data_IF_254781109630
#
_entry.id   IF_254781109630
#
_cell.length_a   1.000
_cell.length_b   1.000
_cell.length_c   1.000
_cell.angle_alpha   90.00
_cell.angle_beta   90.00
_cell.angle_gamma   90.00
#
_symmetry.space_group_name_H-M   'P 1'
#
loop_
_entity.id
_entity.type
_entity.pdbx_description
1 polymer ?
#
# COMPACT_ATOMS: atom_id res chain seq x y z
N UNK A 1 -24.19 70.48 19.90
CA UNK A 1 -24.37 70.08 21.57
C UNK A 1 -23.84 69.10 21.37
N UNK A 2 -22.21 69.29 22.12
CA UNK A 2 -22.13 69.13 23.80
C UNK A 2 -21.78 67.96 24.23
N UNK A 3 -21.00 67.31 25.12
CA UNK A 3 -20.08 67.84 25.59
C UNK A 3 -18.64 67.02 25.96
N UNK A 4 -17.47 67.44 26.02
CA UNK A 4 -16.29 66.45 26.44
C UNK A 4 -16.21 66.33 28.01
N UNK A 5 -15.88 65.36 28.54
CA UNK A 5 -14.95 65.29 29.65
C UNK A 5 -15.08 63.88 30.14
N UNK A 6 -14.05 63.57 31.31
CA UNK A 6 -12.44 63.96 31.02
C UNK A 6 -12.14 62.42 32.39
N UNK A 7 -11.07 61.69 32.13
CA UNK A 7 -10.05 61.20 33.42
C UNK A 7 -10.79 59.68 33.74
N UNK A 8 -10.23 58.40 34.06
CA UNK A 8 -8.78 58.64 34.65
C UNK A 8 -8.28 56.92 34.91
N UNK A 9 -7.19 56.64 34.16
CA UNK A 9 -6.10 55.74 34.76
C UNK A 9 -6.48 54.47 35.07
N UNK A 10 -5.45 53.84 34.22
CA UNK A 10 -4.24 52.76 34.44
C UNK A 10 -4.46 51.31 34.01
N UNK A 11 -3.23 51.45 33.34
CA UNK A 11 -2.13 50.32 33.82
C UNK A 11 -2.72 49.07 33.18
N UNK A 12 -1.92 48.40 31.95
CA UNK A 12 -1.56 47.09 31.55
C UNK A 12 -1.15 46.51 30.38
N UNK A 13 -0.47 46.87 29.86
CA UNK A 13 0.14 46.52 28.32
C UNK A 13 0.08 44.93 28.47
N UNK A 14 -0.60 44.23 27.74
CA UNK A 14 -0.56 43.02 27.22
C UNK A 14 0.56 42.33 25.99
N UNK A 15 1.68 42.28 26.23
CA UNK A 15 2.14 41.56 25.35
C UNK A 15 1.42 40.70 24.29
N UNK A 16 1.31 40.47 23.33
CA UNK A 16 0.97 39.47 22.59
C UNK A 16 1.90 38.42 22.13
N UNK A 17 2.01 37.35 22.86
CA UNK A 17 2.13 36.34 22.47
C UNK A 17 2.26 35.53 21.30
N UNK A 18 2.86 34.25 21.06
CA UNK A 18 2.60 33.52 19.40
C UNK A 18 0.76 32.91 19.63
N UNK A 19 0.48 33.32 17.97
CA UNK A 19 -1.14 32.22 18.30
C UNK A 19 -0.49 30.81 18.96
N UNK A 20 -1.42 30.56 20.01
CA UNK A 20 -1.53 28.89 20.09
C UNK A 20 -1.38 27.53 18.83
N UNK A 21 -0.65 26.48 19.53
CA UNK A 21 -1.02 25.44 18.44
C UNK A 21 -2.57 25.37 18.40
N UNK A 22 -3.03 24.90 17.25
CA UNK A 22 -4.54 24.63 16.95
C UNK A 22 -4.94 23.08 17.39
N UNK A 23 -5.66 22.87 18.45
CA UNK A 23 -5.94 21.42 19.09
C UNK A 23 -6.35 20.85 17.74
N UNK A 24 -5.15 19.60 18.20
CA UNK A 24 -5.51 17.82 16.90
C UNK A 24 -7.20 17.75 16.99
N UNK A 25 -7.45 17.24 15.99
CA UNK A 25 -8.46 17.09 15.99
C UNK A 25 -9.73 16.45 17.06
N UNK A 26 -10.22 15.73 17.50
CA UNK A 26 -10.79 15.48 18.43
C UNK A 26 -11.15 13.93 18.20
N UNK A 27 -10.26 12.84 19.33
CA UNK A 27 -10.33 11.89 19.24
C UNK A 27 -11.89 11.28 19.15
N UNK A 28 -11.98 9.97 19.09
CA UNK A 28 -13.59 9.55 18.24
C UNK A 28 -14.70 10.02 19.75
N UNK A 29 -16.03 10.09 19.53
CA UNK A 29 -17.12 10.56 20.10
C UNK A 29 -17.08 9.12 21.52
N UNK A 30 -17.36 9.55 22.60
CA UNK A 30 -17.80 8.66 23.83
C UNK A 30 -18.95 7.48 24.07
N UNK A 31 -19.47 7.63 22.68
CA UNK A 31 -19.80 6.02 22.49
C UNK A 31 -18.98 5.17 21.73
N UNK A 32 -18.02 5.45 21.02
CA UNK A 32 -17.08 4.59 19.93
C UNK A 32 -16.18 3.82 21.36
N UNK A 33 -15.73 4.85 22.23
CA UNK A 33 -15.02 4.38 23.33
C UNK A 33 -15.65 3.54 24.53
N UNK A 34 -16.91 3.35 24.35
CA UNK A 34 -17.64 2.80 24.98
C UNK A 34 -17.52 1.30 24.39
N UNK A 35 -18.24 1.15 22.93
CA UNK A 35 -18.11 0.22 22.20
C UNK A 35 -16.87 -0.47 22.11
N UNK A 36 -15.67 0.12 22.09
CA UNK A 36 -14.33 -0.48 22.13
C UNK A 36 -13.85 -1.36 23.19
N UNK A 37 -14.35 -0.91 24.54
CA UNK A 37 -14.34 -1.13 25.72
C UNK A 37 -15.33 -2.26 25.62
N UNK A 38 -16.58 -2.45 25.59
CA UNK A 38 -17.21 -3.46 25.42
C UNK A 38 -16.96 -4.67 24.66
N UNK A 39 -16.37 -4.68 23.46
CA UNK A 39 -15.86 -5.40 22.93
C UNK A 39 -14.81 -6.23 22.69
N UNK A 40 -13.60 -5.21 23.95
CA UNK A 40 -12.11 -5.45 24.15
C UNK A 40 -12.36 -6.95 25.58
N UNK A 41 -13.46 -5.93 26.56
CA UNK A 41 -14.22 -7.20 27.76
C UNK A 41 -14.57 -8.59 27.18
N UNK A 42 -14.51 -8.57 26.34
CA UNK A 42 -15.47 -10.12 25.30
C UNK A 42 -13.71 -11.07 25.14
N UNK A 43 -12.96 -10.11 24.74
CA UNK A 43 -11.78 -10.75 24.48
C UNK A 43 -10.99 -11.43 24.99
N UNK A 44 -10.83 -10.65 26.93
CA UNK A 44 -10.33 -10.69 27.53
C UNK A 44 -10.09 -11.88 28.72
N UNK A 45 -11.87 -12.74 28.28
CA UNK A 45 -11.80 -13.65 29.26
C UNK A 45 -11.57 -15.25 28.59
N UNK A 46 -10.83 -14.68 27.31
CA UNK A 46 -10.06 -16.07 26.18
C UNK A 46 -8.54 -16.29 26.60
N UNK A 47 -7.88 -15.02 27.06
CA UNK A 47 -6.43 -15.46 27.14
C UNK A 47 -5.87 -16.11 28.49
N UNK A 48 -6.20 -17.24 29.03
CA UNK A 48 -5.69 -17.50 30.16
C UNK A 48 -4.33 -18.68 29.22
N UNK A 49 -3.03 -18.53 29.50
CA UNK A 49 -2.32 -19.77 28.75
C UNK A 49 -1.07 -18.96 29.01
N UNK A 50 0.49 -19.14 29.63
CA UNK A 50 1.23 -18.74 29.82
C UNK A 50 2.57 -19.12 28.69
N UNK A 51 2.63 -18.27 28.22
CA UNK A 51 3.94 -17.87 27.12
C UNK A 51 5.41 -17.52 27.05
N UNK A 52 6.54 -18.71 27.07
CA UNK A 52 7.79 -18.10 27.23
C UNK A 52 8.41 -16.60 26.79
N UNK A 53 9.04 -16.28 27.25
CA UNK A 53 9.48 -14.74 26.33
C UNK A 53 9.88 -15.00 24.87
N UNK A 54 9.22 -14.54 24.24
CA UNK A 54 10.29 -13.92 22.61
C UNK A 54 11.24 -13.63 22.76
N UNK A 55 12.29 -14.14 22.56
CA UNK A 55 13.88 -13.39 22.50
C UNK A 55 13.79 -12.69 21.12
N UNK A 56 14.62 -11.35 21.22
CA UNK A 56 14.69 -10.49 19.94
C UNK A 56 15.65 -10.76 19.66
N UNK A 57 15.71 -11.01 18.18
CA UNK A 57 16.56 -10.92 17.80
C UNK A 57 17.11 -10.08 16.07
N UNK A 58 18.25 -9.24 16.42
CA UNK A 58 17.95 -7.82 15.60
C UNK A 58 17.63 -8.82 13.55
N UNK A 59 16.80 -8.15 13.40
CA UNK A 59 16.32 -8.81 11.53
C UNK A 59 17.68 -8.25 10.82
N UNK A 60 18.24 -7.00 11.36
CA UNK A 60 19.54 -6.59 10.26
C UNK A 60 20.32 -7.53 9.62
N UNK A 61 20.67 -8.20 10.35
CA UNK A 61 22.39 -9.31 10.39
C UNK A 61 21.97 -10.27 9.72
N UNK A 62 20.89 -11.11 9.71
CA UNK A 62 20.94 -11.97 8.78
C UNK A 62 20.11 -12.36 7.19
N UNK A 63 19.77 -11.55 7.03
CA UNK A 63 19.15 -11.24 5.59
C UNK A 63 20.69 -11.19 4.29
N UNK A 64 22.21 -10.81 4.86
CA UNK A 64 23.30 -11.04 3.44
C UNK A 64 23.86 -12.00 4.05
N UNK A 65 23.84 -13.38 4.94
CA UNK A 65 24.92 -13.83 5.28
C UNK A 65 24.28 -15.26 5.05
N UNK A 66 23.33 -15.50 4.09
CA UNK A 66 22.59 -17.25 4.51
C UNK A 66 23.45 -17.60 3.07
N UNK A 67 24.08 -18.69 3.30
CA UNK A 67 24.60 -19.70 2.26
C UNK A 67 23.57 -19.94 1.26
N UNK A 68 24.02 -19.72 0.00
CA UNK A 68 22.67 -19.85 -0.88
C UNK A 68 22.34 -21.30 -1.70
N UNK A 69 21.26 -21.34 -1.40
CA UNK A 69 20.82 -23.08 -1.68
C UNK A 69 20.02 -23.16 -3.42
N UNK A 70 19.72 -24.16 -3.43
CA UNK A 70 19.18 -23.97 -4.86
C UNK A 70 17.34 -23.60 -4.92
N UNK A 71 17.17 -23.74 -3.20
CA UNK A 71 15.49 -23.71 -3.03
C UNK A 71 15.03 -22.19 -2.98
N UNK A 72 16.41 -21.37 -2.89
CA UNK A 72 16.17 -19.78 -2.72
C UNK A 72 15.15 -18.78 -3.39
N UNK A 73 14.07 -18.42 -3.11
CA UNK A 73 13.61 -17.45 -4.16
C UNK A 73 14.42 -16.19 -4.29
N UNK A 74 14.43 -16.69 -5.74
CA UNK A 74 15.16 -15.21 -6.46
C UNK A 74 14.79 -14.41 -7.52
N UNK A 75 15.07 -13.30 -7.41
CA UNK A 75 14.55 -11.80 -8.25
C UNK A 75 15.52 -11.92 -9.85
N UNK A 76 14.64 -12.80 -10.95
CA UNK A 76 15.05 -12.93 -12.24
C UNK A 76 15.27 -11.49 -12.82
N UNK A 77 14.01 -10.49 -12.45
CA UNK A 77 14.25 -9.04 -13.04
C UNK A 77 13.33 -8.21 -12.28
N UNK A 78 13.44 -6.90 -12.22
CA UNK A 78 12.24 -5.91 -11.93
C UNK A 78 12.74 -5.02 -12.73
N UNK A 79 11.62 -4.22 -12.98
CA UNK A 79 11.21 -3.07 -14.29
C UNK A 79 10.37 -2.18 -13.54
N UNK A 80 10.28 -1.10 -13.75
CA UNK A 80 9.05 -0.31 -13.43
C UNK A 80 8.59 1.33 -14.24
N UNK A 81 7.79 1.57 -14.58
CA UNK A 81 7.24 2.92 -14.91
C UNK A 81 8.72 4.17 -14.52
N UNK A 82 8.42 5.13 -15.36
CA UNK A 82 8.52 6.66 -14.96
C UNK A 82 7.26 6.68 -13.31
N UNK A 83 7.73 7.57 -12.70
CA UNK A 83 7.11 8.24 -12.14
C UNK A 83 6.21 9.55 -12.09
N UNK A 84 5.05 10.04 -12.25
CA UNK A 84 4.78 11.41 -12.43
C UNK A 84 4.16 11.85 -11.59
N UNK A 85 3.88 13.24 -11.34
CA UNK A 85 2.82 13.98 -10.80
C UNK A 85 1.40 13.57 -11.08
N UNK A 86 0.28 13.34 -10.13
CA UNK A 86 -1.20 12.84 -10.32
C UNK A 86 -1.23 14.37 -10.49
N UNK A 87 -2.72 13.98 -11.98
CA UNK A 87 -3.46 15.56 -12.47
C UNK A 87 -2.53 16.22 -13.28
N UNK A 88 -1.57 16.15 -13.22
CA UNK A 88 -0.14 17.16 -14.10
C UNK A 88 0.96 16.60 -14.95
N UNK A 89 1.22 15.35 -14.26
CA UNK A 89 2.12 14.57 -14.87
C UNK A 89 1.69 13.88 -16.27
N UNK A 90 3.07 13.24 -17.18
CA UNK A 90 2.61 12.85 -18.31
C UNK A 90 1.61 11.30 -18.24
N UNK A 91 1.69 10.78 -17.54
CA UNK A 91 0.69 9.64 -17.43
C UNK A 91 -1.15 9.75 -16.50
N UNK A 92 -0.95 11.35 -16.84
CA UNK A 92 -2.55 11.62 -16.33
C UNK A 92 -3.68 11.43 -17.19
N UNK A 93 -3.49 11.51 -18.59
CA UNK A 93 -4.43 10.50 -19.48
C UNK A 93 -3.89 8.77 -20.33
N UNK A 94 -3.26 7.99 -18.92
CA UNK A 94 -2.86 6.66 -19.53
C UNK A 94 -3.86 6.14 -18.46
N UNK A 95 -4.28 5.42 -18.78
CA UNK A 95 -5.00 3.93 -17.91
C UNK A 95 -4.27 2.95 -17.39
N UNK A 96 -4.41 2.30 -16.28
CA UNK A 96 -3.35 1.95 -15.35
C UNK A 96 -3.06 0.24 -16.24
N UNK A 97 -3.72 -0.20 -17.13
CA UNK A 97 -4.20 -1.08 -18.32
C UNK A 97 -3.15 -1.14 -19.49
N UNK A 98 -2.47 0.20 -19.82
CA UNK A 98 -2.11 1.07 -20.51
C UNK A 98 -0.68 1.39 -19.78
N UNK A 99 -0.14 1.51 -18.38
CA UNK A 99 0.75 1.55 -17.58
C UNK A 99 1.90 0.24 -17.52
N UNK A 100 0.51 -0.72 -17.83
CA UNK A 100 1.10 -2.36 -17.25
C UNK A 100 1.49 -2.59 -18.13
N UNK A 101 0.81 -2.89 -19.28
CA UNK A 101 1.04 -3.42 -20.89
C UNK A 101 2.23 -3.91 -21.29
N UNK A 102 2.91 -2.20 -20.83
CA UNK A 102 4.45 -2.67 -21.73
C UNK A 102 5.39 -3.05 -20.39
N UNK A 103 5.16 -3.01 -19.25
CA UNK A 103 5.94 -3.82 -17.95
C UNK A 103 6.14 -5.69 -18.64
N UNK A 104 5.26 -6.04 -18.99
CA UNK A 104 4.96 -7.24 -19.54
C UNK A 104 5.46 -7.73 -20.17
N UNK A 105 5.37 -7.38 -21.56
CA UNK A 105 6.20 -7.14 -22.62
C UNK A 105 7.94 -6.85 -21.96
N UNK A 106 8.17 -5.80 -21.33
CA UNK A 106 9.67 -5.81 -21.07
C UNK A 106 10.07 -6.90 -20.51
N UNK A 107 9.32 -7.56 -19.49
CA UNK A 107 9.85 -8.17 -18.72
C UNK A 107 10.18 -10.00 -19.54
N UNK A 108 9.14 -9.91 -20.48
CA UNK A 108 9.30 -11.02 -21.04
C UNK A 108 10.23 -11.29 -22.11
N UNK A 109 10.72 -9.69 -22.61
CA UNK A 109 11.99 -9.49 -23.83
C UNK A 109 12.93 -10.01 -22.53
N UNK A 110 13.28 -8.77 -21.62
CA UNK A 110 14.53 -9.14 -20.40
C UNK A 110 15.05 -10.71 -19.88
N UNK A 111 14.27 -11.43 -19.97
CA UNK A 111 13.62 -12.98 -19.13
C UNK A 111 14.04 -14.07 -19.92
N UNK A 112 13.64 -13.49 -21.18
CA UNK A 112 13.17 -14.75 -22.58
C UNK A 112 12.86 -16.11 -21.36
N UNK A 113 11.90 -15.68 -20.74
CA UNK A 113 11.24 -16.92 -20.46
C UNK A 113 9.88 -17.59 -21.16
N UNK A 114 9.63 -18.30 -21.14
CA UNK A 114 8.49 -19.01 -21.46
C UNK A 114 7.09 -18.30 -21.10
N UNK A 115 6.52 -17.81 -21.67
CA UNK A 115 5.17 -16.98 -20.68
C UNK A 115 3.82 -18.30 -19.94
N UNK A 116 4.52 -19.22 -20.65
CA UNK A 116 3.77 -20.53 -20.56
C UNK A 116 3.95 -20.81 -19.00
N UNK A 117 5.27 -21.03 -18.84
CA UNK A 117 5.76 -21.66 -17.41
C UNK A 117 5.56 -20.67 -16.61
N UNK A 118 5.05 -19.66 -16.62
CA UNK A 118 4.43 -18.58 -15.28
C UNK A 118 3.27 -18.97 -14.91
N UNK A 119 3.29 -19.80 -13.26
CA UNK A 119 2.17 -20.26 -12.22
C UNK A 119 1.47 -19.20 -12.35
N UNK A 120 1.64 -17.91 -12.07
CA UNK A 120 0.57 -16.92 -11.48
C UNK A 120 1.37 -15.48 -11.20
N UNK A 121 0.56 -14.28 -11.36
CA UNK A 121 0.78 -13.21 -11.86
C UNK A 121 -0.12 -12.07 -10.83
N UNK A 122 0.50 -12.47 -9.60
CA UNK A 122 -0.29 -10.81 -8.51
C UNK A 122 0.14 -9.41 -8.96
N UNK A 123 -0.92 -8.59 -8.94
CA UNK A 123 -1.08 -7.47 -8.41
C UNK A 123 -1.36 -6.49 -7.75
N UNK A 124 -0.36 -5.68 -7.20
CA UNK A 124 -0.89 -4.48 -5.87
C UNK A 124 -1.76 -3.54 -6.54
N UNK A 125 -2.88 -3.24 -6.15
CA UNK A 125 -3.79 -2.17 -6.74
C UNK A 125 -4.67 -1.34 -5.29
N UNK A 126 -4.92 0.14 -5.08
CA UNK A 126 -5.39 0.35 -4.02
C UNK A 126 -6.64 1.27 -4.20
N UNK A 127 -6.79 2.01 -5.50
CA UNK A 127 -8.31 2.76 -5.75
C UNK A 127 -9.17 2.20 -6.99
N UNK A 128 -8.56 1.61 -7.23
CA UNK A 128 -9.41 0.82 -8.48
C UNK A 128 -10.75 -0.30 -8.22
N UNK A 129 -11.68 -0.19 -8.66
CA UNK A 129 -12.69 -1.08 -8.10
C UNK A 129 -12.31 -2.63 -8.34
N UNK A 130 -12.67 -3.08 -7.25
CA UNK A 130 -12.30 -4.24 -7.40
C UNK A 130 -10.51 -5.05 -7.16
N UNK A 131 -9.61 -4.03 -6.55
CA UNK A 131 -8.09 -3.57 -7.04
C UNK A 131 -7.70 -4.29 -8.04
N UNK A 132 -8.57 -3.58 -8.98
CA UNK A 132 -8.26 -3.84 -10.27
C UNK A 132 -7.89 -4.87 -10.94
N UNK A 133 -8.78 -6.22 -10.27
CA UNK A 133 -8.51 -7.28 -11.23
C UNK A 133 -8.90 -7.31 -12.51
N UNK A 134 -9.98 -6.87 -13.13
CA UNK A 134 -10.13 -6.78 -14.78
C UNK A 134 -9.39 -5.90 -15.61
N UNK A 135 -8.81 -4.61 -14.70
CA UNK A 135 -7.70 -4.31 -15.49
C UNK A 135 -6.22 -4.60 -15.64
N UNK A 136 -6.13 -5.33 -14.74
CA UNK A 136 -4.67 -5.93 -14.58
C UNK A 136 -4.70 -7.46 -15.29
N UNK A 137 -6.16 -8.06 -15.83
CA UNK A 137 -6.26 -9.02 -16.48
C UNK A 137 -6.39 -8.82 -17.62
N UNK A 138 -6.87 -7.05 -18.70
CA UNK A 138 -6.44 -7.03 -20.10
C UNK A 138 -5.53 -6.44 -20.04
N UNK A 139 -4.06 -5.94 -18.82
CA UNK A 139 -3.18 -5.45 -19.28
C UNK A 139 -2.56 -6.79 -19.58
N UNK A 140 -2.89 -8.18 -19.21
CA UNK A 140 -1.74 -9.33 -18.98
C UNK A 140 -2.35 -9.75 -20.78
N UNK A 141 -3.11 -9.15 -21.52
CA UNK A 141 -3.46 -9.41 -23.04
C UNK A 141 -3.21 -8.45 -24.11
N UNK A 142 -3.00 -7.44 -23.62
CA UNK A 142 -2.00 -6.45 -23.89
C UNK A 142 -0.59 -6.51 -24.18
N UNK A 143 0.05 -6.92 -23.03
CA UNK A 143 1.01 -7.50 -22.80
C UNK A 143 1.49 -8.71 -23.54
N UNK A 144 1.03 -9.05 -24.03
CA UNK A 144 1.08 -10.49 -24.93
C UNK A 144 1.42 -11.86 -23.73
N UNK A 145 0.71 -12.16 -22.87
CA UNK A 145 0.75 -13.22 -21.85
C UNK A 145 -0.36 -13.94 -22.04
N UNK A 146 -0.28 -15.02 -22.17
CA UNK A 146 -1.50 -16.21 -22.44
C UNK A 146 -2.24 -16.24 -21.66
N UNK A 147 -3.60 -16.55 -22.00
CA UNK A 147 -4.99 -16.70 -21.17
C UNK A 147 -4.62 -17.42 -19.93
N UNK A 148 -3.65 -18.74 -20.30
CA UNK A 148 -3.72 -19.95 -19.69
C UNK A 148 -3.26 -19.68 -17.61
N UNK A 149 -2.69 -18.07 -17.84
CA UNK A 149 -1.65 -18.21 -16.52
C UNK A 149 -2.62 -16.99 -15.97
N UNK A 150 -2.87 -17.66 -14.07
CA UNK A 150 -3.82 -17.12 -13.64
C UNK A 150 -3.13 -15.60 -13.15
N UNK A 151 -4.21 -15.24 -12.95
CA UNK A 151 -3.54 -13.58 -12.53
C UNK A 151 -4.57 -13.00 -11.23
N UNK A 152 -3.76 -13.02 -10.01
CA UNK A 152 -4.84 -11.91 -8.95
C UNK A 152 -4.33 -10.81 -8.18
N UNK A 153 -5.57 -10.50 -7.85
CA UNK A 153 -5.01 -8.79 -7.26
C UNK A 153 -4.94 -8.45 -6.10
N UNK A 154 -4.27 -8.08 -5.23
CA UNK A 154 -4.22 -7.75 -3.49
C UNK A 154 -3.88 -6.67 -3.24
N UNK A 155 -4.69 -5.98 -2.42
CA UNK A 155 -5.22 -4.39 -1.94
C UNK A 155 -4.71 -4.72 -0.43
N UNK A 156 -3.40 -3.93 -0.06
CA UNK A 156 -2.62 -3.81 1.34
C UNK A 156 -2.36 -2.37 1.62
N UNK A 157 -3.14 -1.58 0.98
CA UNK A 157 -2.67 -0.36 0.85
C UNK A 157 -1.27 0.22 0.27
N UNK A 158 -0.77 0.92 0.97
CA UNK A 158 0.57 0.99 0.42
C UNK A 158 1.53 0.14 0.08
N UNK A 159 1.12 -1.03 0.75
CA UNK A 159 2.37 -2.12 0.87
C UNK A 159 1.50 -3.31 -0.65
N UNK A 160 0.47 -2.65 -1.07
CA UNK A 160 0.16 -3.74 -1.99
C UNK A 160 0.56 -4.41 -3.15
N UNK A 161 1.84 -3.46 -3.15
CA UNK A 161 3.27 -3.88 -4.54
C UNK A 161 3.75 -4.91 -3.80
N UNK A 162 4.27 -4.84 -2.47
CA UNK A 162 4.97 -5.66 -1.73
C UNK A 162 4.35 -7.13 -1.05
N UNK A 163 3.21 -6.90 -1.02
CA UNK A 163 2.40 -7.95 -0.29
C UNK A 163 2.26 -8.61 -1.53
N UNK A 164 2.32 -8.58 -3.12
CA UNK A 164 1.92 -9.17 -4.34
C UNK A 164 3.18 -9.96 -4.57
N UNK A 165 4.46 -9.52 -4.38
CA UNK A 165 5.89 -9.97 -4.17
C UNK A 165 6.41 -11.21 -2.93
N UNK A 166 5.15 -10.69 -1.56
CA UNK A 166 5.29 -11.87 -0.69
C UNK A 166 4.29 -12.99 -1.01
N UNK A 167 3.27 -12.73 -1.67
CA UNK A 167 2.39 -13.84 -2.35
C UNK A 167 3.24 -14.74 -3.04
N UNK A 168 3.49 -14.17 -4.06
CA UNK A 168 4.48 -15.14 -4.93
C UNK A 168 5.31 -16.23 -4.62
N UNK A 169 6.72 -15.07 -3.48
CA UNK A 169 7.57 -15.84 -3.07
C UNK A 169 7.16 -16.73 -1.53
N UNK A 170 5.90 -16.66 -1.39
CA UNK A 170 5.71 -17.49 -0.21
C UNK A 170 4.63 -19.02 -1.42
N UNK A 171 4.56 -18.68 -2.44
CA UNK A 171 3.68 -19.61 -3.77
C UNK A 171 4.90 -20.12 -4.07
N UNK A 172 6.26 -20.01 -4.29
CA UNK A 172 7.68 -20.64 -4.56
C UNK A 172 7.94 -21.55 -3.92
N UNK A 173 7.87 -20.71 -2.29
CA UNK A 173 8.69 -21.00 -1.53
C UNK A 173 7.86 -23.03 -1.05
N UNK A 174 6.27 -22.76 -1.27
CA UNK A 174 5.15 -24.12 -1.37
C UNK A 174 5.54 -24.82 -1.77
N UNK A 175 5.96 -24.68 -3.32
CA UNK A 175 6.49 -26.01 -4.58
C UNK A 175 4.53 -25.69 -5.18
N UNK A 176 3.74 -24.91 -4.79
CA UNK A 176 2.37 -24.54 -6.03
C UNK A 176 3.15 -23.92 -7.42
N UNK A 177 4.10 -22.72 -7.37
CA UNK A 177 4.71 -22.21 -8.96
C UNK A 177 6.04 -22.58 -8.91
N UNK A 178 7.09 -22.42 -9.91
CA UNK A 178 8.29 -22.12 -10.06
C UNK A 178 8.64 -20.80 -10.33
N UNK A 179 7.53 -20.24 -11.12
CA UNK A 179 8.13 -19.27 -11.82
C UNK A 179 6.81 -17.85 -11.62
N UNK A 180 6.83 -16.91 -11.01
CA UNK A 180 5.28 -15.88 -10.87
C UNK A 180 6.04 -14.07 -11.48
N UNK A 181 5.05 -13.21 -11.33
CA UNK A 181 5.33 -12.20 -11.81
C UNK A 181 4.36 -11.63 -10.72
N UNK A 182 5.17 -11.01 -9.78
CA UNK A 182 4.82 -9.88 -8.93
C UNK A 182 4.68 -8.34 -8.95
N UNK A 183 3.63 -7.37 -9.04
CA UNK A 183 4.33 -5.91 -8.94
C UNK A 183 2.38 -5.30 -8.74
N UNK A 184 2.59 -4.05 -8.85
CA UNK A 184 1.72 -3.10 -8.52
C UNK A 184 1.66 -2.05 -9.92
N UNK A 185 0.21 -1.74 -9.87
CA UNK A 185 -0.18 -0.29 -11.05
C UNK A 185 -0.96 0.64 -9.98
N UNK A 186 -1.12 2.02 -10.14
CA UNK A 186 -1.89 3.03 -9.42
C UNK A 186 -1.90 4.33 -10.43
N UNK A 187 -2.94 4.96 -10.43
CA UNK A 187 -3.37 6.31 -11.07
C UNK A 187 -4.44 6.89 -10.01
N UNK A 188 -3.64 7.71 -9.60
CA UNK A 188 -4.68 8.47 -8.67
C UNK A 188 -4.80 9.43 -9.32
N UNK A 189 -4.85 9.72 -10.70
CA UNK A 189 -5.52 11.00 -11.35
C UNK A 189 -6.39 10.13 -12.32
N UNK A 190 -6.91 9.07 -12.37
CA UNK A 190 -8.24 8.07 -12.32
C UNK A 190 -8.96 7.96 -11.55
N UNK A 191 -8.09 7.45 -10.66
CA UNK A 191 -9.19 6.93 -9.66
C UNK A 191 -8.35 7.47 -8.28
N UNK A 192 -9.69 8.21 -7.00
CA UNK A 192 -9.61 8.80 -5.93
C UNK A 192 -9.46 7.58 -4.80
N UNK A 193 -8.62 7.96 -4.23
CA UNK A 193 -8.88 6.74 -3.16
C UNK A 193 -9.93 7.01 -2.35
N UNK A 194 -10.68 8.30 -2.10
CA UNK A 194 -12.15 8.17 -1.39
C UNK A 194 -12.93 7.64 -1.98
N UNK A 195 -13.27 7.28 -3.58
CA UNK A 195 -14.40 6.64 -4.28
C UNK A 195 -14.44 5.19 -4.05
N UNK A 196 -13.32 4.77 -3.03
CA UNK A 196 -13.60 3.22 -3.21
C UNK A 196 -13.91 2.88 -2.01
N UNK A 197 -14.74 3.85 -0.99
CA UNK A 197 -15.33 4.07 0.05
C UNK A 197 -16.49 4.52 0.21
N UNK A 198 -17.04 5.06 -0.73
CA UNK A 198 -18.77 5.19 -1.11
C UNK A 198 -19.27 4.21 -1.75
#
# INVERSE_FOLDING_TARGET
FGSRHFGSSLSCSRSRSPPSPKPSPPYPHPSAMNRLQRIAQHVTLAVGGGGTPLQVVPTASSMSTAEKTDDDVVICCAVRTAITKANRGGFKDTPCEEMLAPLFQAIKERTKVDPKSIGDIQIGNVSQPGAGAVTSRMAQFMGDLPFEVPLSTVNRQCSSGLQAVANIASSIRSGVIDVGIAGGVESMTMYNMASSVD
#
